data_IF_902086586712
#
_entry.id   IF_902086586712
#
_cell.length_a   1.000
_cell.length_b   1.000
_cell.length_c   1.000
_cell.angle_alpha   90.00
_cell.angle_beta   90.00
_cell.angle_gamma   90.00
#
_symmetry.space_group_name_H-M   'P 1'
#
loop_
_entity.id
_entity.type
_entity.pdbx_description
1 polymer ?
#
# COMPACT_ATOMS: atom_id res chain seq x y z
N UNK A 1 -34.17 13.00 76.54
CA UNK A 1 -33.63 11.99 77.30
C UNK A 1 -32.15 12.82 76.96
N UNK A 2 -31.21 12.80 77.83
CA UNK A 2 -29.85 12.83 78.12
C UNK A 2 -29.04 13.76 77.50
N UNK A 3 -28.92 14.82 78.25
CA UNK A 3 -27.78 15.68 78.18
C UNK A 3 -26.45 14.87 78.78
N UNK A 4 -25.55 15.51 78.26
CA UNK A 4 -23.95 15.12 79.18
C UNK A 4 -22.80 14.68 78.34
N UNK A 5 -21.57 15.55 78.04
CA UNK A 5 -21.24 16.48 79.04
C UNK A 5 -19.78 15.62 78.75
N UNK A 6 -18.01 17.01 78.74
CA UNK A 6 -17.40 17.04 79.27
C UNK A 6 -16.43 16.05 78.32
N UNK A 7 -15.63 16.83 77.09
CA UNK A 7 -14.63 17.70 77.60
C UNK A 7 -13.73 17.31 79.43
N UNK A 8 -13.10 16.36 79.19
CA UNK A 8 -12.00 16.50 80.12
C UNK A 8 -10.49 15.44 79.49
N UNK A 9 -9.52 15.92 79.84
CA UNK A 9 -8.41 15.65 80.02
C UNK A 9 -7.22 15.61 78.72
N UNK A 10 -6.98 17.12 78.56
CA UNK A 10 -5.70 17.50 78.25
C UNK A 10 -5.08 17.52 80.07
N UNK A 11 -4.54 17.12 79.91
CA UNK A 11 -3.41 17.10 81.35
C UNK A 11 -3.46 15.38 81.60
N UNK A 12 -2.95 14.62 81.02
CA UNK A 12 -2.06 13.62 81.93
C UNK A 12 -0.52 13.63 81.13
N UNK A 13 0.59 13.74 81.95
CA UNK A 13 1.74 13.28 81.67
C UNK A 13 2.82 13.73 80.50
N UNK A 14 3.14 15.25 80.35
CA UNK A 14 4.43 15.26 80.41
C UNK A 14 4.64 15.01 81.93
N UNK A 15 5.37 13.62 81.78
CA UNK A 15 6.74 13.16 82.52
C UNK A 15 7.16 12.35 82.31
N UNK A 16 7.75 11.77 80.89
CA UNK A 16 8.27 10.35 80.92
C UNK A 16 9.25 11.10 79.57
N UNK A 17 9.72 12.15 79.67
CA UNK A 17 11.48 11.94 80.16
C UNK A 17 11.97 10.71 79.65
N UNK A 18 12.98 11.13 78.51
CA UNK A 18 14.47 10.82 78.53
C UNK A 18 14.83 9.12 78.75
N UNK A 19 14.37 8.46 77.81
CA UNK A 19 14.68 6.99 77.69
C UNK A 19 15.52 6.85 76.51
N UNK A 20 16.63 7.45 75.89
CA UNK A 20 17.02 7.01 75.22
C UNK A 20 16.98 8.17 73.43
N UNK A 21 18.20 9.02 74.04
CA UNK A 21 18.98 9.88 72.77
C UNK A 21 20.31 8.39 72.77
N UNK A 22 20.83 8.10 71.48
CA UNK A 22 21.93 7.18 71.49
C UNK A 22 21.08 5.86 70.35
N UNK A 23 20.75 6.59 69.21
CA UNK A 23 21.90 5.88 68.07
C UNK A 23 21.48 6.47 66.82
N UNK A 24 22.52 6.86 65.95
CA UNK A 24 23.24 7.00 64.83
C UNK A 24 22.91 8.08 63.96
N UNK A 25 23.57 9.38 64.45
CA UNK A 25 23.66 10.39 63.20
C UNK A 25 24.28 10.16 62.10
N UNK A 26 23.88 8.78 61.19
CA UNK A 26 24.18 8.27 59.87
C UNK A 26 23.43 7.83 59.14
N UNK A 27 22.86 8.40 58.44
CA UNK A 27 21.83 7.87 57.30
C UNK A 27 20.83 8.88 56.56
N UNK A 28 20.87 10.11 56.33
CA UNK A 28 20.31 11.18 55.72
C UNK A 28 21.31 12.05 54.89
N UNK A 29 22.69 11.32 54.39
CA UNK A 29 23.15 11.68 53.11
C UNK A 29 23.36 10.86 52.24
N UNK A 30 22.67 9.52 51.70
CA UNK A 30 22.54 8.19 50.86
C UNK A 30 21.63 8.10 50.20
N UNK A 31 20.87 9.34 50.32
CA UNK A 31 19.33 9.25 48.98
C UNK A 31 19.39 9.85 48.14
N UNK A 32 20.52 10.73 47.56
CA UNK A 32 20.65 11.72 46.48
C UNK A 32 21.83 11.40 45.31
N UNK A 33 22.19 10.12 45.56
CA UNK A 33 23.35 9.30 44.61
C UNK A 33 22.71 7.71 44.05
N UNK A 34 21.77 7.67 43.88
CA UNK A 34 21.02 6.59 43.17
C UNK A 34 20.15 6.84 41.91
N UNK A 35 19.57 8.31 42.42
CA UNK A 35 18.21 8.99 40.97
C UNK A 35 18.97 9.42 39.65
N UNK A 36 20.82 9.90 39.90
CA UNK A 36 20.99 10.26 39.21
C UNK A 36 22.06 9.15 38.25
N UNK A 37 22.09 7.91 38.12
CA UNK A 37 23.03 6.29 37.51
C UNK A 37 21.25 5.67 37.27
N UNK A 38 20.48 5.52 37.65
CA UNK A 38 19.46 4.85 36.44
C UNK A 38 19.16 5.81 35.22
N UNK A 39 19.04 6.95 35.13
CA UNK A 39 19.02 7.61 34.19
C UNK A 39 19.68 7.28 32.43
N UNK A 40 21.08 7.18 33.28
CA UNK A 40 22.16 7.36 32.11
C UNK A 40 22.04 5.80 31.56
N UNK A 41 21.24 5.01 31.68
CA UNK A 41 21.70 3.36 31.35
C UNK A 41 19.98 3.12 30.28
N UNK A 42 19.40 4.21 30.52
CA UNK A 42 18.15 3.89 30.01
C UNK A 42 18.08 4.43 28.33
N UNK A 43 19.26 5.29 28.53
CA UNK A 43 19.72 5.78 26.75
C UNK A 43 20.89 4.70 25.94
N UNK A 44 21.52 3.98 26.50
CA UNK A 44 22.22 3.16 25.98
C UNK A 44 21.55 1.51 25.20
N UNK A 45 20.17 1.44 25.29
CA UNK A 45 19.72 0.79 24.54
C UNK A 45 18.78 1.02 23.49
N UNK A 46 18.23 2.45 23.69
CA UNK A 46 17.19 3.18 22.80
C UNK A 46 17.45 2.88 21.00
N UNK A 47 19.03 3.17 20.71
CA UNK A 47 19.57 2.67 19.34
C UNK A 47 19.33 1.25 18.95
N UNK A 48 19.41 0.12 19.77
CA UNK A 48 18.71 -1.34 19.45
C UNK A 48 17.62 -1.48 18.80
N UNK A 49 16.79 -0.81 19.81
CA UNK A 49 15.68 -0.85 19.86
C UNK A 49 14.18 -0.08 18.97
N UNK A 50 14.89 0.89 18.48
CA UNK A 50 14.37 2.02 17.03
C UNK A 50 15.03 1.46 16.39
N UNK A 51 16.34 0.75 16.10
CA UNK A 51 16.88 -0.22 14.68
C UNK A 51 15.95 -1.26 14.57
N UNK A 52 15.87 -2.12 15.60
CA UNK A 52 14.70 -3.37 15.61
C UNK A 52 13.19 -3.07 15.18
N UNK A 53 12.86 -1.76 15.69
CA UNK A 53 11.63 -1.24 15.10
C UNK A 53 11.59 -0.73 13.30
N UNK A 54 12.77 0.19 12.84
CA UNK A 54 13.01 0.67 11.54
C UNK A 54 13.19 -0.52 10.54
N UNK A 55 13.68 -2.01 10.98
CA UNK A 55 14.16 -3.23 10.43
C UNK A 55 12.73 -3.84 10.11
N UNK A 56 11.81 -3.92 11.15
CA UNK A 56 10.95 -4.50 11.19
C UNK A 56 9.50 -3.88 10.21
N UNK A 57 9.64 -2.16 10.23
CA UNK A 57 8.67 -1.61 9.48
C UNK A 57 8.67 -1.79 8.40
N UNK A 58 10.53 -1.64 7.24
CA UNK A 58 10.46 -1.80 6.18
C UNK A 58 10.52 -3.19 5.69
N UNK A 59 10.39 -3.86 6.48
CA UNK A 59 10.39 -5.47 6.04
C UNK A 59 8.53 -6.12 5.95
N UNK A 60 7.94 -5.11 6.69
CA UNK A 60 6.62 -4.64 6.70
C UNK A 60 5.77 -4.35 5.40
N UNK A 61 6.86 -3.26 5.39
CA UNK A 61 6.10 -2.49 4.01
C UNK A 61 6.61 -3.25 2.43
N UNK A 62 7.68 -3.40 3.00
CA UNK A 62 8.47 -4.17 0.98
C UNK A 62 7.62 -5.93 1.17
N UNK A 63 7.10 -6.44 2.29
CA UNK A 63 5.80 -7.45 2.38
C UNK A 63 5.00 -6.79 1.32
N UNK A 64 4.53 -5.69 1.84
CA UNK A 64 3.12 -5.28 1.04
C UNK A 64 2.91 -4.88 -0.04
N UNK A 65 4.78 -3.99 -0.32
CA UNK A 65 4.90 -4.06 -1.85
C UNK A 65 5.06 -4.91 -2.97
N UNK A 66 5.83 -6.18 -2.29
CA UNK A 66 5.72 -7.38 -2.85
C UNK A 66 4.03 -7.93 -3.73
N UNK A 67 3.20 -7.87 -2.23
CA UNK A 67 2.12 -8.13 -2.80
C UNK A 67 1.30 -7.22 -3.83
N UNK A 68 1.51 -6.15 -3.69
CA UNK A 68 1.13 -5.17 -4.66
C UNK A 68 1.79 -5.11 -5.88
N UNK A 69 2.87 -5.64 -6.06
CA UNK A 69 3.49 -6.47 -7.79
C UNK A 69 2.78 -7.13 -8.12
N UNK A 70 2.17 -8.78 -6.99
CA UNK A 70 1.73 -9.60 -7.56
C UNK A 70 0.66 -9.00 -8.23
N UNK A 71 0.13 -7.88 -7.88
CA UNK A 71 -1.24 -7.10 -8.35
C UNK A 71 -0.83 -6.86 -9.74
N UNK A 72 -0.47 -5.54 -9.82
CA UNK A 72 0.28 -5.52 -10.95
C UNK A 72 0.36 -6.20 -12.18
N UNK A 73 1.14 -7.12 -11.84
CA UNK A 73 2.04 -8.70 -12.60
C UNK A 73 0.66 -8.75 -13.12
N UNK A 74 -0.72 -9.51 -12.72
CA UNK A 74 -1.65 -10.02 -12.99
C UNK A 74 -2.26 -8.69 -14.07
N UNK A 75 -2.57 -7.77 -14.06
CA UNK A 75 -3.11 -6.54 -14.65
C UNK A 75 -2.60 -6.60 -15.78
N UNK A 76 -1.08 -6.40 -15.68
CA UNK A 76 0.34 -5.99 -17.01
C UNK A 76 -0.19 -7.77 -17.88
N UNK A 77 -0.31 -8.60 -17.41
CA UNK A 77 -0.35 -10.08 -18.10
C UNK A 77 -1.95 -9.71 -19.26
N UNK A 78 -3.13 -8.80 -18.51
CA UNK A 78 -4.24 -8.85 -19.26
C UNK A 78 -3.90 -7.62 -20.13
N UNK A 79 -3.09 -6.32 -19.89
CA UNK A 79 -2.89 -5.63 -20.91
C UNK A 79 -1.74 -5.96 -22.32
N UNK A 80 -0.68 -6.82 -21.95
CA UNK A 80 0.10 -7.90 -22.77
C UNK A 80 -0.66 -8.07 -24.10
N UNK A 81 -1.68 -9.30 -23.29
CA UNK A 81 -2.21 -10.23 -23.95
C UNK A 81 -3.39 -9.38 -25.13
N UNK A 82 -3.93 -8.18 -24.64
CA UNK A 82 -4.69 -7.31 -25.60
C UNK A 82 -3.33 -6.84 -26.37
N UNK A 83 -2.26 -6.40 -25.92
CA UNK A 83 -1.34 -6.11 -27.36
C UNK A 83 -1.08 -6.94 -28.29
N UNK A 84 -1.05 -8.32 -27.66
CA UNK A 84 -0.67 -9.27 -28.54
C UNK A 84 -1.82 -9.70 -29.30
N UNK A 85 -2.99 -9.38 -29.01
CA UNK A 85 -4.34 -9.75 -29.61
C UNK A 85 -4.53 -8.42 -31.15
N UNK A 86 -4.14 -7.42 -30.75
CA UNK A 86 -4.20 -6.18 -31.77
C UNK A 86 -3.38 -6.16 -32.89
N UNK A 87 -2.28 -6.68 -32.73
CA UNK A 87 -1.21 -6.39 -33.25
C UNK A 87 0.40 -7.41 -33.47
N UNK A 88 -0.13 -8.53 -32.98
CA UNK A 88 0.89 -9.80 -32.73
C UNK A 88 2.47 -8.73 -31.84
N UNK A 89 2.15 -8.26 -30.85
CA UNK A 89 3.56 -7.31 -30.56
C UNK A 89 4.43 -8.64 -30.17
N UNK A 90 5.90 -9.05 -30.62
CA UNK A 90 6.81 -10.09 -29.57
C UNK A 90 7.22 -9.28 -28.90
N UNK A 91 7.33 -7.88 -28.36
CA UNK A 91 7.62 -7.03 -27.25
C UNK A 91 6.65 -7.84 -26.40
N UNK A 92 5.49 -7.54 -26.63
CA UNK A 92 4.41 -7.92 -25.71
C UNK A 92 4.25 -9.15 -25.37
N UNK A 93 4.78 -10.12 -25.97
CA UNK A 93 4.89 -11.37 -25.79
C UNK A 93 6.10 -11.89 -24.82
N UNK A 94 7.14 -10.89 -25.20
CA UNK A 94 8.14 -11.16 -24.03
C UNK A 94 7.82 -10.34 -22.56
N UNK A 95 6.98 -9.34 -22.44
CA UNK A 95 6.36 -8.85 -21.26
C UNK A 95 5.64 -9.55 -20.72
N UNK A 96 4.97 -10.26 -21.31
CA UNK A 96 3.94 -11.39 -20.33
C UNK A 96 4.57 -12.29 -20.27
N UNK A 97 5.79 -12.95 -20.48
CA UNK A 97 6.31 -13.79 -20.24
C UNK A 97 7.24 -13.40 -19.10
N UNK A 98 7.39 -12.00 -18.93
CA UNK A 98 8.26 -11.72 -17.94
C UNK A 98 7.15 -11.50 -16.62
N UNK A 99 5.55 -10.90 -17.09
CA UNK A 99 5.14 -10.46 -15.67
C UNK A 99 4.58 -12.31 -15.17
N UNK A 100 4.54 -13.14 -15.87
CA UNK A 100 4.24 -14.51 -15.73
C UNK A 100 5.12 -15.03 -14.28
N UNK A 101 6.56 -15.06 -14.76
CA UNK A 101 7.78 -15.20 -14.02
C UNK A 101 7.65 -14.59 -12.73
N UNK A 102 7.62 -12.90 -13.26
CA UNK A 102 7.16 -11.76 -12.27
C UNK A 102 5.75 -12.59 -10.98
N UNK A 103 4.85 -12.69 -11.30
CA UNK A 103 3.80 -13.35 -10.88
C UNK A 103 4.27 -14.43 -9.32
N UNK A 104 5.10 -15.87 -10.27
CA UNK A 104 5.16 -16.62 -9.49
C UNK A 104 6.55 -16.60 -8.80
N UNK A 105 7.17 -15.85 -9.28
CA UNK A 105 8.54 -15.42 -7.85
C UNK A 105 8.38 -14.79 -6.73
N UNK A 106 7.38 -13.57 -7.11
CA UNK A 106 6.76 -13.01 -6.42
C UNK A 106 6.16 -13.90 -4.89
N UNK A 107 4.60 -14.73 -5.65
CA UNK A 107 4.33 -15.30 -4.67
C UNK A 107 4.84 -16.23 -3.76
N UNK A 108 6.09 -16.81 -4.34
CA UNK A 108 7.12 -17.66 -3.64
C UNK A 108 7.22 -17.02 -2.77
N UNK A 109 8.29 -15.57 -2.54
CA UNK A 109 9.03 -14.70 -1.83
C UNK A 109 7.53 -14.61 -1.05
N UNK A 110 6.47 -14.17 -1.34
CA UNK A 110 5.35 -13.68 0.04
C UNK A 110 5.36 -15.06 0.75
N UNK A 111 5.38 -16.37 0.42
CA UNK A 111 4.97 -18.03 1.12
C UNK A 111 6.33 -18.18 1.64
N UNK A 112 7.36 -17.66 1.19
CA UNK A 112 8.72 -18.46 2.29
C UNK A 112 9.53 -17.29 2.63
N UNK A 113 9.38 -15.70 2.03
CA UNK A 113 10.12 -15.21 2.54
C UNK A 113 11.38 -15.04 1.78
N UNK A 114 11.95 -13.55 1.61
CA UNK A 114 12.99 -13.49 0.86
C UNK A 114 14.18 -12.42 1.22
N UNK A 115 15.00 -12.79 1.71
CA UNK A 115 16.16 -11.71 2.86
C UNK A 115 16.91 -10.56 1.98
N UNK A 116 17.39 -11.44 0.69
CA UNK A 116 17.92 -10.08 -0.17
C UNK A 116 16.89 -9.43 -0.52
N UNK A 117 15.39 -9.15 -0.64
CA UNK A 117 14.77 -8.72 -1.00
C UNK A 117 13.43 -7.70 0.23
N UNK A 118 13.84 -8.02 1.44
CA UNK A 118 13.84 -7.92 2.81
C UNK A 118 12.38 -7.60 2.81
N UNK A 119 11.64 -9.60 2.01
CA UNK A 119 10.08 -9.95 2.74
C UNK A 119 10.11 -10.89 3.62
N UNK A 120 9.54 -10.89 4.14
CA UNK A 120 8.75 -11.45 5.23
C UNK A 120 8.30 -12.79 4.87
N UNK A 121 7.89 -14.36 5.27
CA UNK A 121 7.36 -14.76 5.02
C UNK A 121 5.75 -14.35 5.93
N UNK A 122 5.21 -14.75 4.94
CA UNK A 122 3.59 -14.82 5.17
C UNK A 122 2.72 -15.58 6.21
N UNK A 123 3.29 -15.16 7.51
CA UNK A 123 2.86 -16.56 8.34
C UNK A 123 1.34 -16.54 9.17
N UNK A 124 0.51 -15.33 8.57
CA UNK A 124 -0.79 -15.39 9.42
C UNK A 124 -1.73 -15.90 8.55
N UNK A 125 -2.65 -16.84 9.39
CA UNK A 125 -3.54 -17.75 8.79
C UNK A 125 -4.62 -17.15 7.66
N UNK A 126 -4.92 -16.14 8.12
CA UNK A 126 -5.73 -14.90 7.50
C UNK A 126 -5.08 -14.77 5.87
N UNK A 127 -4.15 -14.38 5.68
CA UNK A 127 -3.45 -13.76 4.97
C UNK A 127 -2.64 -14.90 3.86
N UNK A 128 -2.57 -15.93 4.18
CA UNK A 128 -2.45 -17.52 3.65
C UNK A 128 -3.26 -17.50 2.83
N UNK A 129 -4.52 -17.26 3.27
CA UNK A 129 -5.75 -18.19 2.63
C UNK A 129 -6.16 -16.77 1.73
N UNK A 130 -5.62 -15.83 2.13
CA UNK A 130 -6.12 -14.50 0.98
C UNK A 130 -5.16 -14.90 -0.60
N UNK A 131 -3.88 -14.99 0.04
CA UNK A 131 -2.89 -15.88 -0.74
C UNK A 131 -3.40 -17.33 -1.31
N UNK A 132 -3.76 -17.89 -1.09
CA UNK A 132 -4.21 -19.45 -1.69
C UNK A 132 -5.81 -19.05 -2.35
N UNK A 133 -6.44 -18.24 -1.97
CA UNK A 133 -7.77 -17.81 -2.57
C UNK A 133 -6.73 -17.10 -4.35
N UNK A 134 -6.30 -16.32 -4.04
CA UNK A 134 -5.13 -15.33 -5.22
C UNK A 134 -5.06 -16.71 -6.09
N UNK A 135 -4.25 -17.27 -5.72
CA UNK A 135 -3.63 -18.37 -6.32
C UNK A 135 -4.42 -19.13 -7.03
N UNK A 136 -5.39 -19.51 -6.60
CA UNK A 136 -6.31 -20.55 -7.16
C UNK A 136 -7.10 -19.52 -8.43
N UNK A 137 -7.52 -18.13 -8.35
CA UNK A 137 -8.10 -17.29 -9.44
C UNK A 137 -7.12 -17.29 -10.49
N UNK A 138 -5.86 -16.91 -9.78
CA UNK A 138 -5.05 -16.51 -11.14
C UNK A 138 -4.82 -17.91 -11.68
N UNK A 139 -4.68 -19.16 -11.39
CA UNK A 139 -4.35 -20.57 -11.67
C UNK A 139 -4.90 -20.41 -13.06
N UNK A 140 -6.41 -20.30 -12.89
CA UNK A 140 -7.05 -20.55 -14.27
C UNK A 140 -6.95 -19.64 -15.48
N UNK A 141 -6.54 -18.27 -15.06
CA UNK A 141 -6.46 -16.59 -15.60
C UNK A 141 -4.85 -17.40 -15.97
N UNK A 142 -4.11 -17.90 -15.70
CA UNK A 142 -2.68 -18.28 -16.25
C UNK A 142 -2.88 -19.39 -17.24
N UNK A 143 -3.52 -20.52 -17.13
CA UNK A 143 -3.78 -21.22 -18.16
C UNK A 143 -4.26 -20.45 -19.67
N UNK A 144 -5.14 -19.37 -19.75
CA UNK A 144 -5.64 -18.98 -20.92
C UNK A 144 -4.33 -17.46 -21.52
N UNK A 145 -3.70 -16.75 -20.42
CA UNK A 145 -2.37 -16.12 -20.46
C UNK A 145 -1.45 -16.61 -21.28
N UNK A 146 -1.12 -17.81 -21.08
CA UNK A 146 -0.37 -18.54 -21.84
C UNK A 146 -0.13 -19.00 -22.48
N UNK A 147 -1.37 -18.64 -23.37
CA UNK A 147 -1.76 -19.02 -24.68
C UNK A 147 -1.08 -17.68 -25.34
N UNK A 148 -1.06 -17.00 -25.41
CA UNK A 148 -0.51 -15.53 -25.69
C UNK A 148 0.95 -15.19 -25.81
N UNK A 149 1.56 -16.17 -24.52
CA UNK A 149 2.70 -16.13 -24.43
C UNK A 149 3.40 -17.18 -26.03
N UNK A 150 2.30 -17.89 -26.71
CA UNK A 150 3.14 -18.34 -28.13
C UNK A 150 3.00 -17.36 -29.37
N UNK A 151 2.60 -15.98 -28.87
CA UNK A 151 2.67 -14.75 -30.13
C UNK A 151 1.31 -15.04 -30.48
N UNK A 152 -0.11 -15.52 -30.00
CA UNK A 152 -1.26 -15.36 -30.65
C UNK A 152 -2.23 -14.99 -30.06
N UNK A 153 -3.76 -14.28 -29.83
CA UNK A 153 -4.46 -14.37 -28.49
C UNK A 153 -5.52 -13.82 -29.95
N UNK A 154 -6.22 -14.74 -29.89
CA UNK A 154 -7.42 -14.39 -30.64
C UNK A 154 -8.22 -13.98 -29.75
N UNK A 155 -9.51 -13.02 -30.70
CA UNK A 155 -10.20 -12.68 -29.60
C UNK A 155 -11.96 -13.73 -28.36
N UNK A 156 -11.85 -14.82 -29.05
CA UNK A 156 -12.36 -15.59 -28.25
C UNK A 156 -10.97 -16.18 -26.63
N UNK A 157 -9.82 -16.32 -27.08
CA UNK A 157 -9.03 -16.36 -25.91
C UNK A 157 -8.95 -15.38 -25.35
N UNK A 158 -8.96 -14.42 -25.41
CA UNK A 158 -9.15 -12.96 -24.61
C UNK A 158 -10.75 -12.28 -23.99
N UNK A 159 -11.40 -13.03 -24.45
CA UNK A 159 -12.92 -13.13 -23.63
C UNK A 159 -13.29 -14.19 -22.13
N UNK A 160 -12.33 -15.72 -22.52
CA UNK A 160 -12.13 -16.16 -21.96
C UNK A 160 -10.96 -15.75 -20.60
N UNK A 161 -9.67 -14.99 -21.32
CA UNK A 161 -8.67 -14.57 -20.02
C UNK A 161 -9.48 -13.70 -19.11
N UNK A 162 -10.50 -12.67 -19.93
CA UNK A 162 -11.28 -11.66 -18.83
C UNK A 162 -12.24 -11.90 -18.14
N UNK A 163 -12.90 -13.17 -18.81
CA UNK A 163 -13.70 -13.74 -17.75
C UNK A 163 -12.92 -14.53 -16.85
N UNK A 164 -12.25 -15.49 -16.60
CA UNK A 164 -10.94 -15.58 -15.50
C UNK A 164 -10.09 -14.44 -14.93
N UNK A 165 -10.60 -13.76 -15.37
CA UNK A 165 -9.74 -12.42 -14.88
C UNK A 165 -10.39 -11.46 -14.17
N UNK A 166 -11.98 -11.87 -14.11
CA UNK A 166 -13.15 -10.96 -13.06
C UNK A 166 -13.05 -11.10 -11.69
N UNK A 167 -12.30 -11.82 -11.19
CA UNK A 167 -11.99 -12.07 -9.85
C UNK A 167 -10.92 -12.00 -8.95
N UNK A 168 -9.89 -11.20 -9.63
CA UNK A 168 -8.31 -11.25 -9.34
C UNK A 168 -8.97 -10.55 -8.72
N UNK A 169 -9.15 -8.86 -9.20
CA UNK A 169 -8.86 -7.44 -8.42
C UNK A 169 -9.36 -7.97 -7.10
N UNK A 170 -10.62 -8.41 -6.99
CA UNK A 170 -11.03 -7.93 -5.27
C UNK A 170 -10.21 -9.34 -4.67
N UNK A 171 -9.95 -10.50 -5.03
CA UNK A 171 -8.46 -11.52 -4.17
C UNK A 171 -7.37 -10.76 -3.70
N UNK A 172 -6.81 -10.09 -5.02
CA UNK A 172 -5.75 -9.25 -4.72
C UNK A 172 -5.96 -8.30 -3.93
N UNK A 173 -7.00 -7.74 -3.29
CA UNK A 173 -7.00 -6.76 -2.86
C UNK A 173 -6.89 -6.71 -1.12
N UNK A 174 -8.21 -8.20 -0.97
CA UNK A 174 -8.37 -8.88 0.25
C UNK A 174 -6.76 -9.16 0.58
N UNK A 175 -5.95 -9.46 -0.52
CA UNK A 175 -4.13 -10.06 -0.02
C UNK A 175 -4.01 -8.62 0.73
N UNK A 176 -3.75 -7.53 0.37
CA UNK A 176 -3.26 -6.46 0.64
C UNK A 176 -3.96 -5.46 1.82
N UNK A 177 -5.37 -6.10 1.62
CA UNK A 177 -5.82 -5.69 2.67
C UNK A 177 -5.55 -6.09 4.45
N UNK A 178 -5.06 -7.75 3.85
CA UNK A 178 -4.95 -8.51 5.22
C UNK A 178 -3.45 -8.24 5.60
N UNK A 179 -2.37 -7.97 4.65
CA UNK A 179 -1.49 -7.70 4.92
C UNK A 179 -0.45 -6.38 5.51
N UNK A 180 -1.60 -5.26 4.95
CA UNK A 180 -1.64 -3.91 5.46
C UNK A 180 -2.65 -4.06 7.33
N UNK A 181 -3.33 -4.76 7.34
CA UNK A 181 -3.78 -5.21 8.98
C UNK A 181 -2.93 -5.76 9.52
N UNK A 182 -2.10 -7.17 9.10
CA UNK A 182 -1.04 -7.67 9.77
C UNK A 182 0.19 -7.26 10.30
N UNK A 183 0.59 -6.20 9.46
CA UNK A 183 2.12 -5.29 9.69
C UNK A 183 2.02 -3.98 10.29
N UNK A 184 0.64 -2.96 9.41
CA UNK A 184 0.55 -1.72 9.47
C UNK A 184 -0.08 -0.98 10.58
N UNK A 185 -1.08 -2.03 11.60
CA UNK A 185 -1.92 -1.72 12.07
C UNK A 185 -1.44 -1.75 13.53
N UNK A 186 0.37 -2.19 13.75
CA UNK A 186 1.29 -2.25 14.85
C UNK A 186 1.61 -1.49 14.99
N UNK A 187 2.25 -0.48 14.14
CA UNK A 187 2.99 0.50 14.18
C UNK A 187 2.75 1.43 13.39
N UNK A 188 2.71 1.71 12.11
CA UNK A 188 2.43 2.63 11.49
C UNK A 188 0.46 2.98 11.71
N UNK A 189 0.03 4.31 12.13
CA UNK A 189 -0.67 4.70 12.86
C UNK A 189 -2.25 4.14 12.21
N UNK A 190 -3.17 4.38 12.44
CA UNK A 190 -4.77 3.28 11.07
C UNK A 190 -4.75 5.25 10.35
N UNK A 191 -4.36 6.48 10.21
CA UNK A 191 -4.05 7.46 9.01
C UNK A 191 -3.49 7.28 8.21
N UNK A 192 -2.30 6.58 8.40
CA UNK A 192 -1.16 6.90 7.51
C UNK A 192 -1.66 5.45 6.82
N UNK A 193 -2.09 3.88 7.45
CA UNK A 193 -2.54 3.26 6.39
C UNK A 193 -3.25 3.55 5.56
N UNK A 194 -4.53 4.23 5.90
CA UNK A 194 -5.28 4.79 4.98
C UNK A 194 -4.87 6.00 3.47
N UNK A 195 -4.05 6.62 4.08
CA UNK A 195 -3.40 7.51 2.75
C UNK A 195 -2.83 6.66 2.28
N UNK A 196 -2.07 5.72 2.80
CA UNK A 196 -0.98 4.44 1.58
C UNK A 196 -2.22 3.95 0.84
N UNK A 197 -3.35 3.51 1.47
CA UNK A 197 -4.30 2.66 0.53
C UNK A 197 -4.37 3.46 -0.57
N UNK A 198 -5.51 4.67 -0.41
CA UNK A 198 -5.81 5.40 -1.43
C UNK A 198 -4.51 5.96 -2.22
N UNK A 199 -3.44 6.04 -2.24
CA UNK A 199 -2.23 6.47 -3.77
C UNK A 199 -2.16 4.82 -3.95
N UNK A 200 -2.47 3.73 -3.11
CA UNK A 200 -2.14 2.37 -4.14
C UNK A 200 -3.26 1.76 -4.72
N UNK A 201 -4.25 2.68 -4.37
CA UNK A 201 -6.00 2.73 -4.91
C UNK A 201 -5.97 3.28 -6.81
N UNK A 202 -4.85 4.22 -6.81
CA UNK A 202 -4.78 4.85 -7.86
C UNK A 202 -3.61 4.17 -9.12
N UNK A 203 -3.09 3.47 -8.38
CA UNK A 203 -2.41 2.48 -9.48
C UNK A 203 -2.74 1.21 -9.78
N UNK A 204 -3.45 0.88 -9.40
CA UNK A 204 -4.49 -0.48 -9.09
C UNK A 204 -5.68 -0.07 -10.47
N UNK A 205 -6.01 1.42 -10.46
CA UNK A 205 -7.11 1.69 -10.99
C UNK A 205 -6.63 2.38 -12.51
N UNK A 206 -5.34 3.11 -12.12
CA UNK A 206 -4.79 2.82 -13.50
C UNK A 206 -4.98 1.16 -15.02
N UNK A 207 -4.16 0.26 -13.91
CA UNK A 207 -4.00 -0.99 -15.08
C UNK A 207 -5.88 -1.26 -15.13
N UNK A 208 -6.43 -0.62 -14.48
CA UNK A 208 -8.05 -1.45 -14.71
C UNK A 208 -8.55 -0.51 -15.87
N UNK A 209 -7.92 0.62 -16.01
CA UNK A 209 -8.50 1.53 -17.25
C UNK A 209 -7.95 0.53 -18.40
N UNK A 210 -6.51 0.46 -18.49
CA UNK A 210 -6.35 0.12 -19.57
C UNK A 210 -6.73 -1.34 -19.98
N UNK A 211 -6.97 -2.34 -19.10
CA UNK A 211 -7.88 -3.62 -19.12
C UNK A 211 -9.21 -3.16 -20.22
N UNK A 212 -10.22 -2.56 -19.37
CA UNK A 212 -11.04 -2.19 -20.28
C UNK A 212 -11.18 -1.31 -20.87
N UNK A 213 -10.37 -0.99 -21.83
CA UNK A 213 -9.95 -0.03 -22.97
C UNK A 213 -9.77 -1.21 -23.89
N UNK A 214 -8.92 -2.13 -23.75
CA UNK A 214 -8.45 -3.28 -24.43
C UNK A 214 -10.02 -3.65 -25.02
N UNK A 215 -11.04 -4.01 -23.64
CA UNK A 215 -12.20 -4.71 -24.33
C UNK A 215 -13.04 -4.00 -25.15
N UNK A 216 -13.02 -2.75 -25.19
CA UNK A 216 -13.42 -1.86 -26.15
C UNK A 216 -12.70 -1.40 -27.33
N UNK A 217 -11.29 -1.97 -27.40
CA UNK A 217 -10.99 -1.81 -28.49
C UNK A 217 -11.53 -3.16 -29.23
N UNK A 218 -11.22 -4.23 -28.65
CA UNK A 218 -11.53 -5.54 -29.55
C UNK A 218 -12.75 -5.54 -29.84
N UNK A 219 -13.84 -5.19 -29.01
CA UNK A 219 -15.57 -5.23 -29.17
C UNK A 219 -16.50 -6.40 -28.60
N UNK A 220 -15.09 -6.30 -27.11
CA UNK A 220 -15.89 -7.46 -26.12
C UNK A 220 -16.33 -6.73 -24.93
N UNK A 221 -17.36 -7.16 -24.67
CA UNK A 221 -17.82 -6.60 -23.07
C UNK A 221 -18.36 -5.43 -23.12
N UNK A 222 -18.08 -4.63 -24.19
CA UNK A 222 -17.91 -3.12 -24.16
C UNK A 222 -18.49 -2.80 -23.43
N UNK A 223 -20.15 -2.48 -23.10
CA UNK A 223 -21.37 -1.93 -22.49
C UNK A 223 -20.64 -2.10 -20.78
N UNK A 224 -20.00 -3.19 -20.70
CA UNK A 224 -19.93 -3.85 -19.25
C UNK A 224 -18.17 -3.19 -18.71
N UNK A 225 -17.52 -2.60 -20.04
CA UNK A 225 -16.08 -2.20 -19.59
C UNK A 225 -15.99 -0.54 -19.57
N UNK A 226 -17.38 -0.24 -20.58
CA UNK A 226 -17.49 1.44 -20.53
C UNK A 226 -18.12 1.72 -18.61
N UNK A 227 -19.02 0.92 -18.56
CA UNK A 227 -19.77 0.81 -17.00
C UNK A 227 -18.67 1.41 -16.32
N UNK A 228 -17.59 -0.08 -15.71
CA UNK A 228 -16.58 0.12 -15.57
C UNK A 228 -15.36 1.36 -14.99
N UNK A 229 -15.39 1.43 -16.64
CA UNK A 229 -14.42 2.74 -16.95
C UNK A 229 -14.64 4.32 -16.25
N UNK A 230 -15.95 4.07 -16.31
CA UNK A 230 -17.25 5.29 -16.11
C UNK A 230 -16.63 5.25 -14.38
N UNK A 231 -16.86 4.32 -13.70
CA UNK A 231 -17.20 4.01 -11.64
C UNK A 231 -15.35 4.48 -11.52
N UNK A 232 -14.43 3.82 -12.48
CA UNK A 232 -12.99 3.82 -12.08
C UNK A 232 -12.22 5.40 -12.10
N UNK A 233 -12.57 5.90 -13.37
CA UNK A 233 -12.67 7.24 -13.68
C UNK A 233 -12.39 8.03 -12.33
N UNK A 234 -14.13 7.54 -11.85
CA UNK A 234 -14.77 8.95 -10.82
C UNK A 234 -14.16 8.30 -9.87
N UNK A 235 -13.69 7.21 -9.21
CA UNK A 235 -13.34 6.83 -7.82
C UNK A 235 -11.81 6.91 -7.67
N UNK A 236 -11.10 7.34 -8.66
CA UNK A 236 -9.56 8.02 -8.84
C UNK A 236 -9.30 9.33 -8.56
N UNK A 237 -10.44 10.36 -9.29
CA UNK A 237 -11.33 11.33 -9.25
C UNK A 237 -10.98 11.98 -7.56
N UNK A 238 -11.81 10.96 -6.99
CA UNK A 238 -12.61 11.35 -5.46
C UNK A 238 -11.25 10.66 -4.72
N UNK A 239 -10.51 9.76 -5.42
CA UNK A 239 -8.92 9.67 -4.31
C UNK A 239 -8.12 10.47 -4.38
N UNK A 240 -7.91 11.38 -5.56
CA UNK A 240 -6.94 12.41 -5.45
C UNK A 240 -7.56 13.75 -4.73
N UNK A 241 -9.09 14.21 -4.71
CA UNK A 241 -9.62 14.97 -4.01
C UNK A 241 -9.18 15.07 -2.71
N UNK A 242 -9.20 13.74 -1.67
CA UNK A 242 -9.15 13.38 -0.19
C UNK A 242 -7.30 13.54 -0.72
N UNK A 243 -6.60 13.05 -1.34
CA UNK A 243 -5.24 13.38 -1.07
C UNK A 243 -4.55 14.00 -1.40
N UNK A 244 -5.47 14.92 -1.62
CA UNK A 244 -4.97 16.63 -2.22
C UNK A 244 -5.56 17.64 -0.46
N UNK A 245 -6.31 16.99 0.32
CA UNK A 245 -6.96 17.97 1.14
C UNK A 245 -6.58 17.50 2.80
N UNK A 246 -6.32 16.14 2.52
CA UNK A 246 -6.56 15.13 3.65
C UNK A 246 -7.97 15.60 3.95
N UNK A 247 -8.43 13.98 4.71
CA UNK A 247 -9.81 13.84 5.37
C UNK A 247 -9.70 13.21 6.48
N UNK A 248 -10.24 13.71 7.69
CA UNK A 248 -9.99 13.05 9.23
C UNK A 248 -10.80 11.87 9.38
N UNK A 249 -12.19 12.17 8.68
CA UNK A 249 -13.10 10.99 8.42
C UNK A 249 -12.72 9.82 8.08
N UNK A 250 -12.05 9.47 6.82
CA UNK A 250 -11.64 8.82 5.78
C UNK A 250 -10.05 8.31 6.50
N UNK A 251 -9.37 8.95 7.68
CA UNK A 251 -8.67 8.99 8.27
C UNK A 251 -7.32 9.38 7.30
N UNK A 252 -7.52 9.96 6.36
CA UNK A 252 -6.60 10.49 5.43
C UNK A 252 -5.56 11.75 6.04
N UNK A 253 -4.17 11.48 5.82
CA UNK A 253 -3.36 12.99 6.28
C UNK A 253 -3.41 13.71 4.97
N UNK A 254 -3.58 14.83 5.34
CA UNK A 254 -2.85 15.74 4.52
C UNK A 254 -1.53 15.65 3.96
N UNK A 255 -1.26 16.25 2.75
CA UNK A 255 0.10 16.36 2.28
C UNK A 255 0.71 17.26 2.47
N UNK A 256 2.01 16.36 2.66
CA UNK A 256 3.12 17.36 2.76
C UNK A 256 3.58 18.34 1.70
N UNK A 257 4.32 19.41 1.56
CA UNK A 257 4.71 20.14 0.45
C UNK A 257 5.12 19.34 -0.91
N UNK A 258 6.34 18.23 -0.09
CA UNK A 258 6.64 17.13 -1.08
C UNK A 258 5.91 16.24 -1.91
N UNK A 259 4.76 15.60 -1.04
CA UNK A 259 3.89 14.36 -1.28
C UNK A 259 2.79 15.62 -2.32
N UNK A 260 2.72 16.63 -1.94
CA UNK A 260 1.73 17.65 -2.82
C UNK A 260 2.18 17.34 -4.33
N UNK A 261 3.46 18.14 -4.29
CA UNK A 261 4.25 17.80 -5.84
C UNK A 261 4.15 16.72 -6.28
N UNK A 262 4.50 15.67 -5.70
CA UNK A 262 4.02 14.52 -6.38
C UNK A 262 2.53 14.19 -6.44
N UNK A 263 1.49 14.08 -5.99
CA UNK A 263 0.23 14.64 -6.16
C UNK A 263 -0.56 15.34 -7.54
N UNK A 264 0.60 16.64 -7.55
CA UNK A 264 0.25 17.53 -8.67
C UNK A 264 0.58 16.53 -9.98
N UNK A 265 1.57 15.95 -9.94
CA UNK A 265 2.06 15.19 -11.34
C UNK A 265 1.15 14.05 -11.64
N UNK A 266 0.32 13.24 -10.62
CA UNK A 266 -0.33 12.73 -11.01
C UNK A 266 -1.79 12.92 -11.29
N UNK A 267 -2.25 14.24 -11.11
CA UNK A 267 -3.87 14.78 -10.70
C UNK A 267 -3.35 15.41 -12.46
N UNK A 268 -2.26 16.02 -12.88
CA UNK A 268 -2.14 16.00 -14.32
C UNK A 268 -1.88 14.87 -15.14
N UNK A 269 -1.49 13.68 -15.52
CA UNK A 269 -1.33 12.69 -15.75
C UNK A 269 -3.15 11.92 -16.00
N UNK A 270 -4.05 12.21 -14.29
CA UNK A 270 -5.08 11.77 -14.83
C UNK A 270 -5.92 12.60 -15.79
N UNK A 271 -5.98 13.63 -15.56
CA UNK A 271 -6.51 14.36 -16.24
C UNK A 271 -6.44 14.23 -18.14
N UNK A 272 -4.79 14.46 -18.39
CA UNK A 272 -4.28 13.61 -19.37
C UNK A 272 -5.48 11.93 -20.08
N UNK A 273 -5.17 11.35 -18.73
CA UNK A 273 -5.95 10.47 -19.18
C UNK A 273 -7.76 10.21 -19.46
N UNK A 274 -8.20 10.65 -18.00
CA UNK A 274 -9.71 11.22 -18.45
C UNK A 274 -9.99 11.80 -19.84
N UNK A 275 -9.14 12.98 -20.59
CA UNK A 275 -9.40 13.60 -21.93
C UNK A 275 -9.01 12.81 -22.90
N UNK A 276 -8.18 11.52 -22.44
CA UNK A 276 -8.17 10.46 -23.95
C UNK A 276 -9.30 9.30 -24.14
N UNK A 277 -9.67 9.08 -22.60
CA UNK A 277 -10.93 8.22 -22.24
C UNK A 277 -12.20 8.17 -22.88
N UNK A 278 -12.65 10.04 -22.58
CA UNK A 278 -13.57 10.42 -22.70
C UNK A 278 -14.38 10.08 -24.06
N UNK A 279 -13.85 9.96 -25.17
CA UNK A 279 -14.31 9.56 -26.14
C UNK A 279 -14.59 8.10 -26.40
N UNK A 280 -14.62 7.40 -25.95
CA UNK A 280 -14.73 5.83 -25.73
C UNK A 280 -15.83 5.71 -24.91
N UNK A 281 -16.09 6.58 -23.96
CA UNK A 281 -17.51 6.30 -23.10
C UNK A 281 -18.62 6.74 -23.69
N UNK A 282 -18.81 6.67 -25.11
CA UNK A 282 -19.97 7.11 -25.49
C UNK A 282 -20.49 5.27 -26.21
N UNK A 283 -19.90 4.77 -25.99
CA UNK A 283 -19.28 3.20 -27.11
C UNK A 283 -19.84 3.13 -28.77
N UNK A 284 -19.83 4.77 -29.08
CA UNK A 284 -19.88 4.36 -30.32
C UNK A 284 -18.27 4.95 -30.90
N UNK A 285 -17.20 5.47 -30.31
CA UNK A 285 -16.07 5.61 -30.91
C UNK A 285 -14.91 4.35 -30.25
N UNK A 286 -14.34 3.52 -30.84
CA UNK A 286 -13.52 2.40 -30.59
C UNK A 286 -11.68 3.39 -30.58
N UNK A 287 -10.71 2.45 -29.60
CA UNK A 287 -9.62 3.09 -29.53
C UNK A 287 -8.68 2.06 -30.98
N UNK A 288 -8.09 2.12 -31.94
CA UNK A 288 -6.95 1.21 -32.51
C UNK A 288 -5.97 1.27 -32.10
N UNK A 289 -5.12 0.78 -32.71
CA UNK A 289 -3.73 -0.08 -32.12
C UNK A 289 -2.79 0.87 -31.75
N UNK A 290 -3.13 2.22 -32.40
CA UNK A 290 -2.04 3.14 -31.92
C UNK A 290 -2.54 3.97 -30.81
N UNK A 291 -3.49 4.10 -30.68
CA UNK A 291 -4.32 4.85 -29.54
C UNK A 291 -4.37 3.88 -28.24
N UNK A 292 -4.32 2.67 -28.76
CA UNK A 292 -4.17 1.63 -27.16
C UNK A 292 -2.87 1.97 -26.69
N UNK A 293 -1.95 1.98 -27.84
CA UNK A 293 -0.34 1.81 -27.32
C UNK A 293 0.01 2.92 -26.35
N UNK A 294 -0.75 4.06 -27.00
CA UNK A 294 -0.69 5.59 -26.31
C UNK A 294 -1.02 5.44 -25.48
N UNK A 295 -2.42 4.96 -24.60
CA UNK A 295 -3.08 4.71 -23.34
C UNK A 295 -2.19 4.18 -22.71
N UNK A 296 -1.81 2.69 -23.22
CA UNK A 296 -0.89 2.18 -21.75
C UNK A 296 0.02 2.90 -21.92
N UNK A 297 0.84 3.87 -22.64
CA UNK A 297 1.93 4.13 -21.99
C UNK A 297 1.67 5.59 -20.72
N UNK A 298 0.52 6.39 -21.42
CA UNK A 298 -0.06 7.49 -20.57
C UNK A 298 -0.15 6.54 -19.43
N UNK A 299 -1.39 5.81 -19.10
CA UNK A 299 -1.63 4.94 -17.64
C UNK A 299 -0.14 4.68 -17.17
N UNK A 300 0.82 3.84 -17.84
CA UNK A 300 2.23 3.38 -17.19
C UNK A 300 3.09 5.21 -16.47
N UNK A 301 2.62 6.22 -16.71
CA UNK A 301 3.02 7.56 -16.78
C UNK A 301 2.62 7.19 -15.47
N UNK A 302 0.98 7.00 -15.20
CA UNK A 302 0.16 7.71 -13.85
C UNK A 302 0.62 6.74 -12.99
N UNK A 303 0.81 5.75 -13.07
CA UNK A 303 1.02 4.64 -12.19
C UNK A 303 2.47 4.83 -11.49
N UNK A 304 3.92 5.15 -12.51
CA UNK A 304 5.01 6.17 -11.98
C UNK A 304 4.74 6.70 -11.11
N UNK A 305 3.83 8.08 -10.94
CA UNK A 305 4.02 9.09 -10.55
C UNK A 305 3.12 8.93 -9.45
N UNK A 306 2.20 7.85 -9.60
CA UNK A 306 1.60 7.27 -8.20
C UNK A 306 2.30 6.67 -7.14
N UNK A 307 3.11 5.40 -7.98
CA UNK A 307 4.08 4.87 -7.08
C UNK A 307 4.87 5.69 -6.41
N UNK A 308 5.74 7.16 -6.80
CA UNK A 308 6.22 7.66 -6.67
C UNK A 308 5.91 8.98 -5.44
N UNK A 309 4.51 8.92 -5.70
CA UNK A 309 3.62 9.51 -4.43
C UNK A 309 3.77 8.98 -3.46
N UNK A 310 3.41 7.02 -3.39
CA UNK A 310 3.72 6.20 -2.37
C UNK A 310 5.33 6.42 -1.52
N UNK A 311 6.43 6.22 -2.62
CA UNK A 311 7.53 6.28 -1.74
C UNK A 311 7.90 7.98 -1.35
N UNK A 312 7.84 8.75 -1.40
CA UNK A 312 7.31 9.76 -0.95
C UNK A 312 7.11 10.01 0.41
N UNK A 313 5.66 8.99 0.61
CA UNK A 313 4.49 9.27 1.77
C UNK A 313 5.89 8.26 2.40
N UNK A 314 5.97 7.26 2.31
CA UNK A 314 6.67 6.35 3.15
C UNK A 314 8.24 6.92 3.67
N UNK A 315 9.11 7.40 2.78
CA UNK A 315 10.20 8.50 3.09
C UNK A 315 9.60 9.32 4.04
N UNK A 316 8.72 10.23 4.03
CA UNK A 316 8.12 11.27 4.94
C UNK A 316 7.86 10.39 6.88
N UNK A 317 6.89 9.34 6.23
CA UNK A 317 6.75 8.45 7.65
C UNK A 317 7.97 8.21 8.29
N UNK A 318 8.32 7.61 7.58
CA UNK A 318 9.86 6.32 7.95
C UNK A 318 11.28 7.54 8.11
N UNK A 319 11.11 8.34 7.80
CA UNK A 319 11.84 9.79 7.95
C UNK A 319 13.18 9.52 7.51
N UNK A 320 13.15 8.95 6.27
CA UNK A 320 14.56 8.76 5.36
C UNK A 320 14.25 10.09 4.28
N UNK A 321 15.22 11.04 3.96
CA UNK A 321 14.56 12.06 2.76
C UNK A 321 14.80 10.84 1.37
N UNK A 322 13.38 11.28 0.74
CA UNK A 322 13.56 10.91 -0.71
C UNK A 322 14.04 12.28 -1.61
N UNK A 323 14.75 12.53 -2.42
CA UNK A 323 14.99 13.80 -3.20
C UNK A 323 13.40 13.51 -4.33
N UNK A 324 12.51 14.01 -4.17
CA UNK A 324 11.54 14.49 -5.38
C UNK A 324 11.89 15.35 -6.35
N UNK A 325 12.65 14.32 -7.82
CA UNK A 325 13.07 14.93 -8.39
C UNK A 325 12.05 15.54 -9.76
N UNK A 326 10.68 15.67 -9.75
CA UNK A 326 9.74 16.01 -10.56
C UNK A 326 9.22 14.23 -11.20
N UNK A 327 8.25 15.33 -12.07
CA UNK A 327 7.63 14.05 -12.48
C UNK A 327 8.16 13.16 -13.34
N UNK A 328 7.62 11.86 -13.19
CA UNK A 328 8.63 11.02 -14.49
C UNK A 328 7.73 10.90 -16.04
N UNK A 329 8.22 11.56 -16.82
CA UNK A 329 7.71 11.17 -17.90
C UNK A 329 7.11 10.13 -18.48
N UNK A 330 6.61 10.08 -19.01
CA UNK A 330 5.86 8.99 -19.44
C UNK A 330 6.83 7.75 -20.56
N UNK A 331 6.82 6.61 -19.84
CA UNK A 331 7.84 5.62 -20.42
C UNK A 331 7.52 5.21 -22.15
N UNK A 332 8.73 5.64 -23.00
CA UNK A 332 8.17 5.53 -24.43
C UNK A 332 8.01 3.83 -24.78
N UNK A 333 7.31 3.41 -25.28
CA UNK A 333 7.47 2.02 -25.65
C UNK A 333 8.42 1.95 -26.73
N UNK A 334 8.85 2.98 -27.43
CA UNK A 334 9.87 2.55 -28.47
C UNK A 334 11.32 2.80 -28.27
N UNK A 335 11.77 2.25 -26.97
CA UNK A 335 13.02 2.07 -26.74
C UNK A 335 13.32 0.93 -25.97
#
# INVERSE_FOLDING_TARGET
MVNGHIAKNMQKSSKSAQARGKKSTESIQMKHYILGTALSLLALNTPALAQDDATATALGINTINAAQTLITSVEYMLDHSCQISLSESAEAVTALQNDVETFHSTLALLRTGGEAEGIAPVRSRRAQRALDTLEQEVEAYLAFATFGTRGTMSAPYLDQLYLAHAPIPDASHEVVDVLNTTFMLQRIGMLESSTLGALTDITQRATTISANLCLIAVDQHSDAAIATLNDVLQEIEQNLDLLATGDAMQKILPPTPEMRAALDCVAADFTEVQSFVAPYLDGTTRPTVEQFAHASAMLGALEANAQTSVEVFEADVIGTPTANDGCTAPRNPAS
#
